data_IF_872122276094
#
_entry.id   IF_872122276094
#
_cell.length_a   1.000
_cell.length_b   1.000
_cell.length_c   1.000
_cell.angle_alpha   90.00
_cell.angle_beta   90.00
_cell.angle_gamma   90.00
#
_symmetry.space_group_name_H-M   'P 1'
#
loop_
_entity.id
_entity.type
_entity.pdbx_description
1 polymer ?
#
# COMPACT_ATOMS: atom_id res chain seq x y z
N UNK A 1 -13.85 1.59 17.63
CA UNK A 1 -15.42 1.35 17.51
C UNK A 1 -15.50 0.65 19.10
N UNK A 2 -16.57 1.48 20.23
CA UNK A 2 -16.70 1.17 21.12
C UNK A 2 -18.37 1.07 21.46
N UNK A 3 -18.14 0.07 21.85
CA UNK A 3 -20.04 -0.77 22.02
C UNK A 3 -19.92 -1.20 22.64
N UNK A 4 -21.24 -1.35 23.81
CA UNK A 4 -21.55 -1.44 25.07
C UNK A 4 -21.81 -3.14 24.77
N UNK A 5 -21.78 -3.34 26.66
CA UNK A 5 -21.69 -4.49 26.38
C UNK A 5 -22.94 -5.29 25.87
N UNK A 6 -23.12 -6.95 25.53
CA UNK A 6 -24.48 -8.01 25.72
C UNK A 6 -24.78 -7.00 23.79
N UNK A 7 -24.35 -5.82 23.13
CA UNK A 7 -24.46 -5.51 21.93
C UNK A 7 -24.26 -6.57 21.04
N UNK A 8 -25.08 -6.97 19.71
CA UNK A 8 -24.29 -7.48 19.05
C UNK A 8 -23.61 -6.69 17.95
N UNK A 9 -22.81 -7.34 17.40
CA UNK A 9 -21.35 -6.20 16.48
C UNK A 9 -21.68 -6.94 14.94
N UNK A 10 -22.03 -7.00 13.91
CA UNK A 10 -21.85 -7.62 12.70
C UNK A 10 -20.81 -6.72 11.97
N UNK A 11 -19.42 -7.44 12.06
CA UNK A 11 -18.56 -6.58 11.66
C UNK A 11 -18.50 -7.00 9.93
N UNK A 12 -19.08 -7.73 9.80
CA UNK A 12 -19.73 -7.58 7.60
C UNK A 12 -20.24 -6.93 7.36
N UNK A 13 -21.34 -6.50 8.32
CA UNK A 13 -22.18 -5.23 8.09
C UNK A 13 -21.37 -4.01 8.36
N UNK A 14 -20.09 -3.69 8.63
CA UNK A 14 -19.40 -2.60 8.96
C UNK A 14 -18.62 -2.40 7.31
N UNK A 15 -18.84 -1.09 6.74
CA UNK A 15 -17.86 -0.55 5.89
C UNK A 15 -16.15 -0.84 6.23
N UNK A 16 -15.90 -1.86 5.33
CA UNK A 16 -14.45 -1.87 5.57
C UNK A 16 -13.69 -0.93 5.44
N UNK A 17 -12.46 -0.46 6.27
CA UNK A 17 -11.75 0.56 6.40
C UNK A 17 -10.86 0.46 5.10
N UNK A 18 -10.77 1.59 4.46
CA UNK A 18 -9.90 1.83 3.19
C UNK A 18 -8.16 2.37 3.76
N UNK A 19 -7.04 2.23 2.91
CA UNK A 19 -5.85 2.87 3.64
C UNK A 19 -5.38 2.15 1.78
N UNK A 20 -4.78 3.23 1.22
CA UNK A 20 -4.29 3.99 0.15
C UNK A 20 -3.60 2.71 0.30
N UNK A 21 -3.17 1.92 -1.14
CA UNK A 21 -1.91 1.04 -1.22
C UNK A 21 -2.03 0.00 -0.68
N UNK A 22 -3.33 -0.43 -0.13
CA UNK A 22 -3.18 -1.80 0.95
C UNK A 22 -4.87 -2.26 0.66
N UNK A 23 -4.32 -3.81 0.80
CA UNK A 23 -6.14 -4.62 0.83
C UNK A 23 -5.96 -4.78 2.26
N UNK A 24 -7.70 -4.90 2.67
CA UNK A 24 -7.78 -4.74 4.16
C UNK A 24 -8.45 -6.51 4.28
N UNK A 25 -7.49 -7.35 5.47
CA UNK A 25 -7.39 -8.67 5.34
C UNK A 25 -8.69 -9.08 6.52
N UNK A 26 -8.86 -8.25 7.13
CA UNK A 26 -9.81 -8.30 8.12
C UNK A 26 -9.71 -7.96 9.79
N UNK A 27 -10.13 -8.25 10.97
CA UNK A 27 -10.17 -7.69 12.06
C UNK A 27 -9.90 -8.63 13.02
N UNK A 28 -8.59 -8.30 13.94
CA UNK A 28 -7.66 -9.36 14.58
C UNK A 28 -7.58 -8.92 15.89
N UNK A 29 -7.58 -9.93 17.14
CA UNK A 29 -7.75 -9.85 18.32
C UNK A 29 -6.43 -9.74 18.54
N UNK A 30 -5.76 -9.88 19.62
CA UNK A 30 -4.17 -9.68 20.34
C UNK A 30 -3.68 -10.63 20.38
N UNK A 31 -4.53 -11.93 19.89
CA UNK A 31 -4.11 -13.43 19.81
C UNK A 31 -3.63 -13.55 18.22
N UNK A 32 -3.74 -12.53 17.82
CA UNK A 32 -3.66 -12.56 15.89
C UNK A 32 -5.04 -13.72 15.17
N UNK A 33 -5.93 -13.95 16.23
CA UNK A 33 -6.74 -14.65 15.65
C UNK A 33 -8.07 -13.73 14.92
N UNK A 34 -8.14 -13.98 13.46
CA UNK A 34 -9.41 -13.65 12.91
C UNK A 34 -10.71 -13.94 12.69
N UNK A 35 -11.46 -12.34 13.50
CA UNK A 35 -12.67 -12.54 13.61
C UNK A 35 -13.63 -11.91 12.28
N UNK A 36 -14.65 -12.33 12.24
CA UNK A 36 -15.73 -12.44 11.33
C UNK A 36 -17.21 -12.48 11.47
N UNK A 37 -17.94 -11.63 11.06
CA UNK A 37 -19.44 -12.44 11.11
C UNK A 37 -20.23 -11.07 12.54
N UNK A 38 -21.14 -12.28 12.93
CA UNK A 38 -22.23 -11.38 13.79
C UNK A 38 -21.70 -12.15 15.02
N UNK A 39 -21.52 -11.25 15.91
CA UNK A 39 -20.51 -10.97 17.31
C UNK A 39 -21.35 -10.77 18.47
N UNK A 40 -21.30 -11.72 19.26
CA UNK A 40 -22.07 -10.71 20.87
C UNK A 40 -20.96 -10.89 21.83
N UNK A 41 -21.05 -9.33 22.11
CA UNK A 41 -19.61 -8.75 22.76
C UNK A 41 -19.67 -9.43 24.33
N UNK A 42 -18.16 -9.60 24.50
CA UNK A 42 -17.97 -10.63 25.58
C UNK A 42 -18.25 -9.64 26.86
N UNK A 43 -18.48 -10.24 28.39
CA UNK A 43 -18.39 -9.11 29.39
C UNK A 43 -16.22 -8.90 29.49
N UNK A 44 -15.98 -7.55 29.65
CA UNK A 44 -14.88 -7.05 29.96
C UNK A 44 -14.35 -6.41 28.41
N UNK A 45 -15.85 -6.63 27.39
CA UNK A 45 -14.97 -6.64 26.39
C UNK A 45 -14.23 -7.18 24.96
N UNK A 46 -13.97 -6.69 23.74
CA UNK A 46 -13.09 -7.50 22.68
C UNK A 46 -12.16 -6.21 22.03
N UNK A 47 -10.86 -6.10 22.18
CA UNK A 47 -10.32 -5.27 21.06
C UNK A 47 -9.55 -5.66 20.21
N UNK A 48 -10.59 -5.51 18.93
CA UNK A 48 -9.86 -5.56 17.68
C UNK A 48 -8.81 -4.64 16.88
N UNK A 49 -8.33 -5.40 15.95
CA UNK A 49 -7.14 -4.19 15.05
C UNK A 49 -7.57 -4.83 13.61
N UNK A 50 -7.55 -4.15 12.60
CA UNK A 50 -7.48 -3.81 11.77
C UNK A 50 -5.78 -4.72 10.73
N UNK A 51 -6.21 -5.54 10.15
CA UNK A 51 -4.88 -5.78 9.24
C UNK A 51 -4.88 -5.87 7.62
N UNK A 52 -3.83 -5.60 7.28
CA UNK A 52 -3.43 -5.21 6.16
C UNK A 52 -2.37 -5.47 5.13
N UNK A 53 -2.79 -5.93 4.20
CA UNK A 53 -2.04 -6.44 2.71
C UNK A 53 -1.20 -5.62 2.12
N UNK A 54 0.30 -5.04 1.88
CA UNK A 54 0.42 -4.13 1.16
C UNK A 54 0.55 -4.72 -0.10
N UNK A 55 -0.39 -3.63 -1.37
CA UNK A 55 -0.29 -4.20 -2.68
C UNK A 55 0.98 -3.79 -3.82
N UNK A 56 0.52 -4.22 -4.75
CA UNK A 56 2.01 -4.36 -5.69
C UNK A 56 1.49 -2.85 -6.53
N UNK A 57 2.58 -2.04 -6.60
CA UNK A 57 2.70 -1.17 -7.00
C UNK A 57 3.41 -1.20 -8.40
N UNK A 58 3.18 -0.15 -9.33
CA UNK A 58 3.86 -0.25 -10.73
C UNK A 58 4.79 1.27 -11.50
N UNK A 59 5.59 1.38 -11.15
CA UNK A 59 6.51 2.27 -11.68
C UNK A 59 6.89 1.94 -13.45
N UNK A 60 6.25 2.75 -14.03
CA UNK A 60 6.90 2.86 -15.40
C UNK A 60 7.70 4.13 -15.98
N UNK A 61 8.05 3.51 -16.81
CA UNK A 61 9.21 4.68 -17.62
C UNK A 61 9.17 5.00 -18.80
N UNK A 62 8.50 6.37 -19.17
CA UNK A 62 8.43 6.76 -20.49
C UNK A 62 9.98 7.26 -20.60
N UNK A 63 11.16 6.76 -21.29
CA UNK A 63 12.46 7.38 -21.91
C UNK A 63 12.51 8.18 -23.26
N UNK A 64 11.23 8.65 -23.53
CA UNK A 64 11.38 9.73 -24.65
C UNK A 64 11.88 9.45 -26.00
N UNK A 65 11.76 8.68 -25.91
CA UNK A 65 13.14 7.61 -27.49
C UNK A 65 14.02 7.39 -26.86
N UNK A 66 14.96 7.38 -25.84
CA UNK A 66 16.11 6.17 -25.11
C UNK A 66 15.68 4.60 -25.24
N UNK A 67 16.92 4.49 -25.15
CA UNK A 67 16.59 2.89 -24.59
C UNK A 67 15.83 2.45 -23.74
N UNK A 68 15.21 1.04 -23.99
CA UNK A 68 13.79 0.73 -23.19
C UNK A 68 14.47 0.64 -21.59
N UNK A 69 13.39 0.81 -21.00
CA UNK A 69 13.61 0.59 -18.94
C UNK A 69 12.49 -0.01 -18.79
N UNK A 70 12.73 -1.53 -18.20
CA UNK A 70 11.87 -1.92 -17.68
C UNK A 70 10.96 -1.30 -16.41
N UNK A 71 9.73 -1.89 -16.48
CA UNK A 71 9.00 -1.05 -15.13
C UNK A 71 9.44 -1.89 -14.00
N UNK A 72 9.40 -1.44 -12.75
CA UNK A 72 9.59 -1.73 -11.48
C UNK A 72 7.84 -2.22 -10.98
N UNK A 73 8.04 -3.10 -10.34
CA UNK A 73 6.95 -3.37 -9.34
C UNK A 73 7.53 -4.41 -8.04
N UNK A 74 7.28 -3.52 -6.98
CA UNK A 74 7.06 -3.51 -5.36
C UNK A 74 6.06 -3.06 -4.75
N UNK A 75 6.01 -3.66 -3.24
CA UNK A 75 4.88 -3.67 -2.96
C UNK A 75 5.14 -2.11 -1.88
N UNK A 76 3.51 -1.44 -1.46
CA UNK A 76 3.48 -0.29 -0.71
C UNK A 76 4.73 -0.08 0.29
N UNK A 77 4.73 0.89 0.43
CA UNK A 77 6.05 1.71 1.40
C UNK A 77 7.13 0.88 1.05
N UNK A 78 7.68 0.31 -0.12
CA UNK A 78 8.91 0.21 -0.05
C UNK A 78 10.05 1.19 -0.92
N UNK A 79 11.25 1.13 -0.59
CA UNK A 79 11.71 2.09 -1.62
C UNK A 79 12.98 1.75 -2.99
N UNK A 80 12.56 2.46 -3.35
CA UNK A 80 13.50 1.96 -5.19
C UNK A 80 14.49 3.10 -5.10
N UNK A 81 15.49 2.81 -5.39
CA UNK A 81 16.66 3.59 -6.13
C UNK A 81 16.59 4.14 -7.68
N UNK A 82 15.85 5.41 -7.77
CA UNK A 82 15.67 5.76 -9.20
C UNK A 82 17.32 6.10 -9.79
N UNK A 83 18.39 6.35 -9.24
CA UNK A 83 19.71 6.74 -9.60
C UNK A 83 20.22 5.76 -10.35
N UNK A 84 19.66 4.41 -9.76
CA UNK A 84 20.18 3.03 -10.68
C UNK A 84 19.36 2.69 -12.58
N UNK A 85 18.82 3.50 -12.14
CA UNK A 85 17.83 3.64 -13.18
C UNK A 85 18.16 4.59 -14.50
N UNK A 86 18.68 4.45 -15.91
CA UNK A 86 19.14 5.28 -16.63
C UNK A 86 18.43 4.54 -17.76
N UNK A 87 18.58 5.18 -19.10
CA UNK A 87 18.18 5.14 -20.18
C UNK A 87 19.15 6.15 -21.35
N UNK A 88 19.51 5.55 -22.10
CA UNK A 88 20.59 5.98 -23.47
C UNK A 88 20.09 7.00 -24.60
N UNK A 89 19.77 7.86 -25.24
CA UNK A 89 19.48 8.51 -26.08
C UNK A 89 20.53 9.38 -26.83
N UNK A 90 21.20 8.37 -28.28
CA UNK A 90 22.17 9.40 -29.06
C UNK A 90 21.90 11.22 -29.43
N UNK A 91 22.79 10.90 -29.21
CA UNK A 91 23.33 12.99 -28.91
C UNK A 91 22.78 13.53 -27.95
N UNK A 92 21.93 13.17 -26.52
CA UNK A 92 21.60 13.42 -25.59
C UNK A 92 22.43 12.78 -24.01
N UNK A 93 22.48 13.77 -23.33
CA UNK A 93 22.23 13.36 -21.73
C UNK A 93 21.51 12.95 -21.01
N UNK A 94 21.15 12.03 -20.58
CA UNK A 94 20.14 11.99 -19.27
C UNK A 94 20.52 12.57 -18.47
N UNK A 95 19.69 13.21 -18.06
CA UNK A 95 19.25 14.16 -16.70
C UNK A 95 18.87 13.81 -15.55
N UNK A 96 17.95 12.98 -15.70
CA UNK A 96 16.97 12.30 -14.82
C UNK A 96 15.25 12.12 -15.25
N UNK A 97 14.55 11.22 -13.93
CA UNK A 97 13.27 11.18 -14.11
C UNK A 97 12.07 11.90 -14.02
N UNK A 98 11.29 12.55 -14.64
CA UNK A 98 10.39 13.64 -13.95
C UNK A 98 9.05 13.55 -14.37
N UNK A 99 7.64 14.03 -13.55
CA UNK A 99 6.76 13.92 -13.70
C UNK A 99 6.29 15.68 -13.52
N UNK A 100 5.84 15.38 -14.58
CA UNK A 100 5.49 17.22 -14.76
C UNK A 100 7.03 17.66 -15.16
N UNK A 101 6.94 19.11 -13.94
CA UNK A 101 8.35 19.46 -13.73
C UNK A 101 8.64 19.01 -12.34
N UNK A 102 8.40 18.13 -11.80
CA UNK A 102 9.14 17.47 -10.58
C UNK A 102 9.97 16.24 -11.07
N UNK A 103 11.50 16.84 -10.62
CA UNK A 103 12.31 15.62 -10.85
C UNK A 103 12.00 14.58 -9.66
N UNK A 104 12.51 12.74 -9.54
CA UNK A 104 12.35 12.36 -8.90
C UNK A 104 13.98 11.47 -9.10
N UNK A 105 14.40 11.73 -7.83
CA UNK A 105 16.18 11.18 -8.00
C UNK A 105 16.21 10.67 -6.73
N UNK A 106 17.48 9.83 -6.49
CA UNK A 106 17.75 9.06 -5.32
C UNK A 106 16.76 7.87 -5.46
N UNK A 107 16.67 7.50 -3.20
CA UNK A 107 15.87 6.36 -3.50
C UNK A 107 14.37 7.37 -2.87
N UNK A 108 13.21 6.32 -3.23
CA UNK A 108 12.05 6.76 -3.38
C UNK A 108 11.13 6.07 -2.80
N UNK A 109 9.95 6.42 -1.78
CA UNK A 109 9.56 5.57 -0.98
C UNK A 109 7.62 5.61 -1.84
N UNK A 110 7.66 4.11 -2.55
CA UNK A 110 6.27 3.96 -3.18
C UNK A 110 5.25 3.59 -2.56
N UNK A 111 4.18 5.03 -3.02
CA UNK A 111 2.63 5.20 -1.83
C UNK A 111 1.90 3.97 -2.68
#
# INVERSE_FOLDING_TARGET
LTQPTDSSVNLDALTNPTRAGYSFVGWFDASDVQHSGTFTMPVGGLSLKAKWTADDQVISFNTKGGSGVASITVKTDTTVDLDTVSTTRPGYQFDGWFVGSTEYTGVVTVP
#
